data_IF_506723016340
#
_entry.id   IF_506723016340
#
_cell.length_a   1.000
_cell.length_b   1.000
_cell.length_c   1.000
_cell.angle_alpha   90.00
_cell.angle_beta   90.00
_cell.angle_gamma   90.00
#
_symmetry.space_group_name_H-M   'P 1'
#
loop_
_entity.id
_entity.type
_entity.pdbx_description
1 polymer ?
#
# COMPACT_ATOMS: atom_id res chain seq x y z
N UNK A 1 -7.24 -10.82 -2.72
CA UNK A 1 -7.00 -10.77 -1.12
C UNK A 1 -4.92 -10.88 -1.63
N UNK A 2 -4.14 -10.63 -0.67
CA UNK A 2 -2.80 -10.68 -0.94
C UNK A 2 -2.20 -12.16 -0.17
N UNK A 3 -1.10 -12.86 -1.21
CA UNK A 3 -1.05 -14.31 -1.42
C UNK A 3 0.52 -13.88 -0.50
N UNK A 4 0.15 -13.84 0.78
CA UNK A 4 1.57 -13.55 1.90
C UNK A 4 2.69 -14.73 1.83
N UNK A 5 1.90 -16.06 1.54
CA UNK A 5 3.12 -17.16 1.52
C UNK A 5 3.93 -17.07 0.12
N UNK A 6 3.25 -16.44 -0.62
CA UNK A 6 3.99 -16.49 -1.93
C UNK A 6 4.62 -15.01 -1.97
N UNK A 7 4.40 -14.23 -1.15
CA UNK A 7 5.24 -12.94 -1.30
C UNK A 7 4.41 -12.26 -2.47
N UNK A 8 3.33 -12.15 -2.54
CA UNK A 8 2.46 -11.57 -3.83
C UNK A 8 1.60 -10.47 -3.00
N UNK A 9 1.42 -9.09 -3.44
CA UNK A 9 0.06 -8.43 -3.46
C UNK A 9 -0.43 -8.06 -5.04
N UNK A 10 -1.83 -8.17 -4.91
CA UNK A 10 -2.52 -7.56 -5.72
C UNK A 10 -2.78 -6.09 -5.78
N UNK A 11 -2.47 -5.23 -7.25
CA UNK A 11 -2.79 -4.03 -7.50
C UNK A 11 -4.26 -3.94 -7.45
N UNK A 12 -4.65 -2.83 -6.35
CA UNK A 12 -6.02 -2.90 -6.36
C UNK A 12 -7.06 -2.53 -7.70
N UNK A 13 -6.78 -1.91 -9.20
CA UNK A 13 -7.28 -1.76 -10.12
C UNK A 13 -6.95 -3.18 -11.12
N UNK A 14 -5.82 -4.06 -10.89
CA UNK A 14 -6.03 -5.24 -11.87
C UNK A 14 -6.65 -6.44 -11.04
N UNK A 15 -6.89 -6.14 -9.87
CA UNK A 15 -7.21 -7.26 -8.82
C UNK A 15 -6.32 -8.18 -8.71
N UNK A 16 -7.06 -9.54 -9.05
CA UNK A 16 -6.28 -10.88 -8.41
C UNK A 16 -6.24 -11.32 -9.87
N UNK A 17 -6.10 -10.84 -11.13
CA UNK A 17 -5.64 -11.62 -12.29
C UNK A 17 -4.50 -12.76 -12.46
N UNK A 18 -3.85 -13.45 -12.91
CA UNK A 18 -2.93 -13.88 -13.30
C UNK A 18 -1.84 -13.46 -13.87
N UNK A 19 -0.62 -13.15 -13.55
CA UNK A 19 0.12 -12.24 -14.04
C UNK A 19 -0.22 -10.56 -13.70
N UNK A 20 -0.46 -10.47 -12.86
CA UNK A 20 -1.19 -9.19 -12.25
C UNK A 20 -0.78 -8.93 -10.98
N UNK A 21 -0.28 -9.67 -10.22
CA UNK A 21 0.58 -9.62 -8.65
C UNK A 21 1.38 -8.82 -8.63
N UNK A 22 1.91 -7.96 -7.49
CA UNK A 22 2.85 -7.75 -7.38
C UNK A 22 4.28 -8.37 -6.55
N UNK A 23 5.53 -8.00 -6.54
CA UNK A 23 6.46 -9.42 -5.55
C UNK A 23 7.22 -8.22 -5.53
N UNK A 24 8.36 -8.24 -4.77
CA UNK A 24 9.43 -7.84 -3.60
C UNK A 24 10.52 -7.50 -5.71
N UNK A 25 10.76 -6.45 -5.66
CA UNK A 25 11.02 -5.39 -6.71
C UNK A 25 10.45 -4.51 -7.58
N UNK A 26 9.10 -4.73 -7.36
CA UNK A 26 8.19 -3.57 -8.07
C UNK A 26 8.31 -2.34 -7.28
N UNK A 27 8.23 -1.16 -8.28
CA UNK A 27 8.10 -0.18 -8.07
C UNK A 27 6.30 -0.03 -7.74
N UNK A 28 6.00 0.91 -6.96
CA UNK A 28 4.57 0.68 -6.91
C UNK A 28 3.94 2.45 -5.91
N UNK A 29 3.09 2.45 -6.44
CA UNK A 29 2.36 3.24 -5.60
C UNK A 29 1.38 3.31 -4.42
N UNK A 30 1.26 3.60 -3.54
CA UNK A 30 0.24 3.45 -1.96
C UNK A 30 0.02 4.15 -1.49
N UNK A 31 -1.92 4.20 -1.27
CA UNK A 31 -2.61 4.70 -0.54
C UNK A 31 -2.70 4.50 0.87
N UNK A 32 -2.42 5.41 1.41
CA UNK A 32 -2.32 5.47 3.14
C UNK A 32 -3.51 6.49 3.69
N UNK A 33 -4.11 5.81 5.08
CA UNK A 33 -4.55 6.87 5.67
C UNK A 33 -4.08 6.29 7.30
N UNK A 34 -4.24 7.69 7.93
CA UNK A 34 -3.80 7.66 9.90
C UNK A 34 -5.11 7.23 10.50
N UNK A 35 -4.85 6.30 10.89
CA UNK A 35 -5.65 5.68 11.72
C UNK A 35 -5.56 5.97 13.06
N UNK A 36 -6.84 7.31 13.12
CA UNK A 36 -6.95 7.97 14.38
C UNK A 36 -5.63 8.73 15.16
N UNK A 37 -4.82 9.25 14.07
CA UNK A 37 -3.06 10.04 14.31
C UNK A 37 -2.32 8.72 14.55
N UNK A 38 -2.61 7.48 14.83
CA UNK A 38 -1.36 6.89 15.33
C UNK A 38 -0.95 5.60 15.03
N UNK A 39 -1.49 5.20 13.73
CA UNK A 39 -0.74 4.40 12.74
C UNK A 39 -1.03 4.45 11.10
N UNK A 40 0.15 4.73 10.41
CA UNK A 40 -0.57 4.74 8.79
C UNK A 40 -0.58 3.47 8.23
N UNK A 41 -2.05 3.07 8.09
CA UNK A 41 -2.23 1.59 6.66
C UNK A 41 -2.93 1.77 5.22
N UNK A 42 -1.71 0.84 4.64
CA UNK A 42 -2.12 0.87 3.71
C UNK A 42 -3.49 0.38 3.40
N UNK A 43 -4.29 1.22 2.53
CA UNK A 43 -5.74 0.85 2.08
C UNK A 43 -5.60 0.79 0.50
N UNK A 44 -4.66 1.12 -0.45
CA UNK A 44 -4.72 0.70 -1.84
C UNK A 44 -3.34 0.65 -2.38
N UNK A 45 -3.48 -0.62 -3.01
CA UNK A 45 -1.32 -0.66 -3.67
C UNK A 45 -1.82 -0.74 -5.26
N UNK A 46 -1.15 0.07 -5.95
CA UNK A 46 -0.91 0.20 -7.42
C UNK A 46 -0.28 -0.07 -7.79
N UNK A 47 0.15 -0.95 -8.91
CA UNK A 47 1.52 -1.25 -10.10
C UNK A 47 1.66 -0.25 -10.68
N UNK A 48 2.97 0.20 -11.47
CA UNK A 48 3.23 1.49 -12.81
C UNK A 48 2.33 1.58 -13.35
N UNK A 49 1.83 0.42 -13.49
CA UNK A 49 0.55 1.06 -15.10
C UNK A 49 -0.74 1.76 -14.40
N UNK A 50 -0.68 1.53 -12.95
CA UNK A 50 -2.13 2.14 -12.48
C UNK A 50 -1.40 2.89 -11.68
N UNK A 51 -0.83 3.98 -11.41
CA UNK A 51 -0.16 4.45 -10.78
C UNK A 51 -1.11 6.08 -10.29
N UNK A 52 -0.74 6.40 -9.21
CA UNK A 52 -1.71 7.58 -8.82
C UNK A 52 -1.17 8.53 -7.77
N UNK A 53 -1.07 9.79 -8.22
CA UNK A 53 -0.58 11.16 -8.03
C UNK A 53 -1.01 11.72 -7.06
N UNK A 54 -2.31 11.64 -6.57
CA UNK A 54 -3.14 12.18 -5.60
C UNK A 54 -3.99 11.27 -4.80
N UNK A 55 -4.69 11.93 -3.88
CA UNK A 55 -5.17 11.36 -2.92
C UNK A 55 -6.65 11.45 -3.57
N UNK A 56 -7.15 12.14 -3.79
CA UNK A 56 -8.88 12.52 -4.81
C UNK A 56 -9.01 11.06 -5.50
N UNK A 57 -7.57 10.43 -6.46
CA UNK A 57 -7.72 10.00 -7.30
C UNK A 57 -7.78 8.72 -7.13
N UNK A 58 -7.61 8.41 -5.69
CA UNK A 58 -7.69 6.97 -5.27
C UNK A 58 -8.59 6.67 -3.87
N UNK A 59 -9.16 7.88 -3.58
CA UNK A 59 -10.31 7.66 -2.09
C UNK A 59 -10.69 8.79 -2.21
N UNK A 60 -11.81 8.98 -1.35
CA UNK A 60 -12.62 9.59 -0.69
C UNK A 60 -11.89 10.75 0.36
N UNK A 61 -11.47 12.00 0.17
CA UNK A 61 -11.17 13.03 0.66
C UNK A 61 -11.91 12.61 2.01
N UNK A 62 -11.06 12.34 3.48
CA UNK A 62 -11.53 12.12 4.61
C UNK A 62 -11.50 13.54 5.74
N UNK A 63 -12.09 13.10 6.89
CA UNK A 63 -11.59 14.07 7.99
C UNK A 63 -10.45 13.70 8.90
N UNK A 64 -9.90 13.08 8.07
CA UNK A 64 -8.34 12.11 8.38
C UNK A 64 -7.10 12.24 7.66
N UNK A 65 -6.26 12.04 8.17
CA UNK A 65 -4.84 12.42 7.32
C UNK A 65 -4.31 11.39 6.42
N UNK A 66 -4.25 11.30 5.31
CA UNK A 66 -4.52 10.61 4.16
C UNK A 66 -3.56 10.80 3.28
N UNK A 67 -2.03 9.71 2.59
CA UNK A 67 -1.14 9.76 1.25
C UNK A 67 -1.28 9.20 0.32
N UNK A 68 -0.28 9.61 -0.62
CA UNK A 68 -0.16 8.79 -1.62
C UNK A 68 1.34 8.97 -1.37
N UNK A 69 2.22 7.79 -1.64
CA UNK A 69 3.68 7.43 -1.60
C UNK A 69 3.77 6.46 -2.74
N UNK A 70 5.26 6.49 -3.57
CA UNK A 70 5.88 5.77 -3.84
C UNK A 70 6.80 5.07 -2.92
N UNK A 71 7.14 3.95 -3.36
CA UNK A 71 7.59 2.78 -3.12
C UNK A 71 7.86 1.79 -3.90
N UNK A 72 9.29 1.32 -3.49
CA UNK A 72 9.63 -0.24 -3.78
C UNK A 72 8.95 -1.71 -2.95
N UNK A 73 8.97 -2.38 -3.59
CA UNK A 73 8.13 -3.59 -2.93
C UNK A 73 9.49 -4.38 -2.36
N UNK A 74 9.92 -4.72 -0.82
CA UNK A 74 10.72 -5.00 -0.66
C UNK A 74 10.50 -6.89 0.43
N UNK A 75 11.44 -8.01 -0.53
CA UNK A 75 11.11 -9.47 0.28
C UNK A 75 11.70 -9.03 2.32
N UNK A 76 10.88 -9.63 3.07
CA UNK A 76 10.90 -9.52 4.35
C UNK A 76 10.28 -10.62 5.05
N UNK A 77 10.80 -10.65 6.00
CA UNK A 77 9.99 -11.55 6.56
C UNK A 77 8.92 -11.17 8.29
N UNK A 78 7.96 -11.41 8.79
CA UNK A 78 7.12 -11.09 9.81
C UNK A 78 7.18 -12.15 10.81
N UNK A 79 7.32 -11.99 11.80
CA UNK A 79 6.49 -12.66 12.87
C UNK A 79 5.03 -12.14 13.45
N UNK A 80 3.90 -13.07 13.21
CA UNK A 80 2.54 -12.97 13.35
C UNK A 80 2.85 -13.40 14.68
N UNK A 81 2.15 -12.54 15.79
CA UNK A 81 2.15 -13.30 17.04
C UNK A 81 0.96 -14.38 17.44
N UNK A 82 0.34 -14.16 16.49
CA UNK A 82 -0.68 -15.83 16.19
C UNK A 82 -0.70 -16.36 15.47
N UNK A 83 -0.36 -16.30 14.43
CA UNK A 83 0.28 -17.19 12.72
C UNK A 83 1.65 -17.85 12.88
N UNK A 84 2.61 -17.43 13.68
CA UNK A 84 3.89 -17.42 13.36
C UNK A 84 4.91 -16.66 12.11
N UNK A 85 5.80 -17.60 11.83
CA UNK A 85 6.92 -16.64 11.22
C UNK A 85 6.02 -16.89 9.55
N UNK A 86 6.05 -15.63 8.67
CA UNK A 86 6.24 -15.35 7.53
C UNK A 86 6.97 -14.76 6.75
N UNK A 87 7.86 -15.59 6.09
CA UNK A 87 9.14 -15.72 5.84
C UNK A 87 9.00 -14.77 4.09
N UNK A 88 7.86 -15.00 3.72
CA UNK A 88 7.63 -14.15 2.41
C UNK A 88 6.88 -13.09 2.60
N UNK A 89 6.87 -11.86 3.99
CA UNK A 89 6.40 -10.82 3.55
C UNK A 89 6.98 -9.53 2.42
N UNK A 90 5.86 -8.74 2.49
CA UNK A 90 7.11 -7.76 2.05
C UNK A 90 6.53 -6.54 2.68
N UNK A 91 7.38 -5.26 2.79
CA UNK A 91 7.72 -4.05 3.36
C UNK A 91 7.52 -2.79 2.07
N UNK A 92 7.82 -1.62 1.96
CA UNK A 92 7.88 -0.66 1.37
C UNK A 92 8.91 -0.35 1.61
N UNK A 93 10.27 -0.61 0.85
CA UNK A 93 11.51 0.23 0.87
C UNK A 93 11.33 1.41 -0.05
N UNK A 94 12.51 2.61 0.06
CA UNK A 94 12.85 3.74 -0.89
C UNK A 94 11.60 4.45 -1.00
N UNK A 95 10.96 4.63 0.50
CA UNK A 95 9.00 5.06 0.39
C UNK A 95 9.56 6.99 0.07
N UNK A 96 8.81 7.32 -0.93
CA UNK A 96 8.40 8.96 -1.15
C UNK A 96 7.23 9.09 -1.36
N UNK A 97 7.29 10.66 -0.61
CA UNK A 97 5.82 11.25 -0.47
C UNK A 97 5.86 11.93 -1.79
N UNK A 98 4.01 11.41 -2.46
CA UNK A 98 3.96 11.93 -3.66
C UNK A 98 2.86 12.90 -3.39
N UNK A 99 1.38 12.52 -2.58
CA UNK A 99 0.74 13.49 -2.09
C UNK A 99 -0.14 13.47 -1.14
N UNK A 100 -0.74 14.62 0.52
CA UNK A 100 -0.71 14.84 1.17
C UNK A 100 -2.03 15.18 1.54
N UNK A 101 -3.22 14.51 1.98
CA UNK A 101 -4.44 15.54 2.31
C UNK A 101 -4.45 15.22 3.93
N UNK A 102 -4.57 16.59 4.69
CA UNK A 102 -4.90 16.58 6.20
C UNK A 102 -5.89 16.32 6.50
N UNK A 103 -6.37 16.19 7.29
CA UNK A 103 -7.96 16.03 7.85
C UNK A 103 -8.43 16.96 7.92
N UNK A 104 -8.20 18.35 8.22
CA UNK A 104 -9.08 19.80 8.13
C UNK A 104 -9.26 19.68 6.51
N UNK A 105 -9.30 18.98 5.55
CA UNK A 105 -9.73 18.99 3.86
C UNK A 105 -10.27 18.07 3.63
N UNK A 106 -10.49 17.20 4.95
CA UNK A 106 -12.28 16.37 5.10
C UNK A 106 -13.47 17.35 5.10
N UNK A 107 -14.61 16.78 4.86
CA UNK A 107 -15.84 17.68 4.79
C UNK A 107 -16.51 17.21 5.96
#
# INVERSE_FOLDING_TARGET
>A
MPDYERGKVPCTRCGSAEGTALAAGDRVTVALRNYEGHTWEPVAVYCRSHDVERVADTMDVLAEEQVVIAATLEATGYLDPLSGYHPNALSFGGVELIDYSPAKDGY
#
